data_IF_676517077093
#
_entry.id   IF_676517077093
#
_cell.length_a   1.000
_cell.length_b   1.000
_cell.length_c   1.000
_cell.angle_alpha   90.00
_cell.angle_beta   90.00
_cell.angle_gamma   90.00
#
_symmetry.space_group_name_H-M   'P 1'
#
loop_
_entity.id
_entity.type
_entity.pdbx_description
1 polymer ?
#
# COMPACT_ATOMS: atom_id res chain seq x y z
N UNK A 1 15.89 2.16 17.94
CA UNK A 1 16.07 2.42 19.75
C UNK A 1 14.98 1.90 20.79
N UNK A 2 15.44 1.67 21.85
CA UNK A 2 15.03 0.99 23.12
C UNK A 2 13.78 1.03 23.29
N UNK A 3 13.14 2.44 23.50
CA UNK A 3 11.99 3.22 23.47
C UNK A 3 10.75 2.27 22.97
N UNK A 4 10.62 1.67 21.92
CA UNK A 4 9.50 0.82 21.36
C UNK A 4 9.93 -0.62 21.50
N UNK A 5 10.82 -1.18 22.12
CA UNK A 5 11.20 -3.02 21.95
C UNK A 5 9.71 -3.78 22.39
N UNK A 6 9.13 -2.98 23.13
CA UNK A 6 8.03 -3.77 24.08
C UNK A 6 6.86 -3.97 23.03
N UNK A 7 7.13 -2.57 22.01
CA UNK A 7 5.43 -2.62 21.62
C UNK A 7 5.62 -2.96 19.54
N UNK A 8 7.15 -3.08 19.06
CA UNK A 8 6.85 -3.33 17.76
C UNK A 8 8.15 -5.05 17.86
N UNK A 9 7.78 -5.74 17.34
CA UNK A 9 8.16 -6.82 17.20
C UNK A 9 8.78 -7.17 15.81
N UNK A 10 10.20 -7.12 15.61
CA UNK A 10 10.26 -7.90 14.17
C UNK A 10 9.83 -9.41 13.82
N UNK A 11 9.02 -9.23 12.81
CA UNK A 11 8.74 -11.19 11.84
C UNK A 11 9.74 -11.71 11.91
N UNK A 12 11.37 -11.21 11.33
CA UNK A 12 12.38 -11.98 11.04
C UNK A 12 12.47 -12.91 12.33
N UNK A 13 12.35 -12.03 13.72
CA UNK A 13 12.86 -13.06 15.24
C UNK A 13 11.66 -14.14 15.76
N UNK A 14 10.74 -13.92 14.96
CA UNK A 14 9.96 -14.95 14.96
C UNK A 14 9.97 -16.49 14.45
N UNK A 15 9.87 -17.56 15.06
CA UNK A 15 10.28 -18.82 14.43
C UNK A 15 9.57 -19.37 13.36
N UNK A 16 9.79 -20.24 12.63
CA UNK A 16 8.77 -20.91 11.48
C UNK A 16 7.76 -20.51 11.18
N UNK A 17 7.15 -21.73 12.56
CA UNK A 17 5.40 -21.25 12.32
C UNK A 17 4.72 -20.37 12.24
N UNK A 18 5.26 -19.48 13.74
CA UNK A 18 4.39 -18.12 13.80
C UNK A 18 4.70 -17.26 12.30
N UNK A 19 6.11 -17.31 11.71
CA UNK A 19 5.54 -16.54 10.13
C UNK A 19 4.98 -16.88 9.18
N UNK A 20 4.78 -18.49 9.24
CA UNK A 20 3.52 -19.13 8.21
C UNK A 20 2.46 -18.35 8.59
N UNK A 21 2.06 -18.61 10.00
CA UNK A 21 0.39 -17.89 10.68
C UNK A 21 0.58 -16.48 10.03
N UNK A 22 1.64 -15.70 10.73
CA UNK A 22 1.20 -14.24 10.73
C UNK A 22 1.11 -13.83 8.58
N UNK A 23 2.45 -14.22 7.98
CA UNK A 23 1.64 -14.72 6.14
C UNK A 23 0.79 -14.95 5.72
N UNK A 24 0.78 -16.29 6.54
CA UNK A 24 -0.60 -17.58 5.15
C UNK A 24 -0.02 -17.76 3.86
N UNK A 25 1.29 -18.11 4.06
CA UNK A 25 1.80 -18.39 2.83
C UNK A 25 2.65 -19.76 2.71
N UNK A 26 2.54 -20.62 2.09
CA UNK A 26 3.40 -21.65 2.38
C UNK A 26 4.69 -21.83 1.74
N UNK A 27 5.47 -22.55 3.01
CA UNK A 27 7.25 -21.92 3.26
C UNK A 27 7.61 -21.97 2.11
N UNK A 28 7.99 -22.34 0.91
CA UNK A 28 8.46 -21.87 -0.23
C UNK A 28 8.50 -20.57 -0.52
N UNK A 29 6.94 -19.72 -0.16
CA UNK A 29 6.87 -18.63 -0.47
C UNK A 29 7.38 -17.72 0.66
N UNK A 30 7.65 -17.79 2.21
CA UNK A 30 8.37 -16.97 2.63
C UNK A 30 9.19 -16.62 3.13
N UNK A 31 10.06 -16.94 2.44
CA UNK A 31 11.60 -16.63 1.80
C UNK A 31 11.62 -15.85 0.79
N UNK A 32 11.01 -15.82 0.26
CA UNK A 32 10.81 -14.56 -0.81
C UNK A 32 9.95 -13.19 -0.09
N UNK A 33 9.13 -13.54 0.87
CA UNK A 33 8.35 -12.52 1.21
C UNK A 33 9.04 -11.89 2.15
N UNK A 34 10.03 -12.71 3.33
CA UNK A 34 11.37 -12.31 4.02
C UNK A 34 12.25 -11.18 3.38
N UNK A 35 12.68 -11.79 2.26
CA UNK A 35 13.79 -10.78 1.22
C UNK A 35 13.46 -9.82 0.60
N UNK A 36 13.88 -8.64 1.61
CA UNK A 36 13.41 -7.02 1.78
C UNK A 36 14.30 -6.54 2.25
N UNK A 37 14.31 -5.43 0.58
CA UNK A 37 15.51 -4.80 0.86
C UNK A 37 15.12 -3.05 1.23
N UNK A 38 14.09 -2.62 1.38
CA UNK A 38 13.42 -1.68 1.78
C UNK A 38 12.54 -1.45 2.76
N UNK A 39 12.20 -2.55 2.69
CA UNK A 39 10.78 -2.46 4.40
C UNK A 39 11.49 -3.48 5.23
N UNK A 40 11.26 -3.42 6.43
CA UNK A 40 11.07 -3.92 7.77
C UNK A 40 10.12 -4.51 7.94
N UNK A 41 9.33 -5.90 7.90
CA UNK A 41 8.12 -6.40 8.28
C UNK A 41 8.40 -6.39 9.88
N UNK A 42 6.85 -6.04 10.45
CA UNK A 42 6.82 -5.66 11.87
C UNK A 42 5.53 -6.30 12.18
N UNK A 43 4.99 -6.91 13.40
CA UNK A 43 3.75 -7.02 14.67
C UNK A 43 3.85 -6.22 15.76
N UNK A 44 2.45 -5.29 15.99
CA UNK A 44 3.01 -4.19 16.64
C UNK A 44 2.13 -4.76 18.11
N UNK A 45 2.33 -5.05 19.35
CA UNK A 45 1.77 -5.26 20.49
C UNK A 45 1.67 -4.35 21.61
N UNK A 46 1.15 -3.09 20.92
CA UNK A 46 0.59 -2.01 21.81
C UNK A 46 -0.66 -1.50 21.68
N UNK A 47 -1.36 -0.96 22.42
CA UNK A 47 -2.74 -0.17 21.97
C UNK A 47 -2.68 1.07 21.14
N UNK A 48 -3.77 1.59 20.95
CA UNK A 48 -3.79 2.59 19.78
C UNK A 48 -3.31 3.85 20.03
N UNK A 49 -3.19 4.49 20.76
CA UNK A 49 -2.60 5.71 21.59
C UNK A 49 -0.75 5.30 21.70
N UNK A 50 -0.32 3.50 21.73
CA UNK A 50 1.25 3.83 21.49
C UNK A 50 1.21 3.48 19.76
N UNK A 51 0.81 3.49 18.92
CA UNK A 51 0.72 3.02 17.77
C UNK A 51 0.61 4.51 17.24
N UNK A 52 -0.21 5.32 17.36
CA UNK A 52 -0.70 6.58 17.04
C UNK A 52 0.85 7.50 17.55
N UNK A 53 1.15 7.45 18.85
CA UNK A 53 2.82 7.85 19.02
C UNK A 53 3.75 7.24 18.39
N UNK A 54 3.57 5.58 18.00
CA UNK A 54 5.01 4.91 17.32
C UNK A 54 5.07 6.11 16.06
N UNK A 55 3.87 5.98 15.60
CA UNK A 55 3.92 6.30 13.73
C UNK A 55 4.55 7.78 13.69
N UNK A 56 3.69 8.99 14.60
CA UNK A 56 4.19 10.07 14.73
C UNK A 56 5.64 10.67 14.74
N UNK A 57 6.32 9.57 15.95
CA UNK A 57 7.65 9.71 15.94
C UNK A 57 8.48 9.44 15.14
N UNK A 58 7.94 8.06 14.39
CA UNK A 58 9.04 7.78 13.10
C UNK A 58 8.68 8.57 11.76
N UNK A 59 7.73 9.12 11.41
CA UNK A 59 7.56 10.16 10.69
C UNK A 59 8.37 11.71 10.69
N UNK A 60 8.64 11.88 11.94
CA UNK A 60 9.78 12.90 12.61
C UNK A 60 10.77 12.83 11.57
N UNK A 61 11.11 11.66 11.77
CA UNK A 61 12.51 11.21 11.82
C UNK A 61 12.59 10.40 10.06
N UNK A 62 11.76 10.92 9.19
CA UNK A 62 11.52 10.22 7.24
C UNK A 62 11.28 9.00 7.07
N UNK A 63 10.87 7.97 8.51
CA UNK A 63 10.38 6.60 8.55
C UNK A 63 8.51 6.66 8.33
N UNK A 64 8.34 5.72 7.98
CA UNK A 64 7.38 5.76 7.86
C UNK A 64 6.55 3.89 8.22
N UNK A 65 5.44 3.78 8.40
CA UNK A 65 4.52 2.57 8.99
C UNK A 65 3.58 2.41 7.89
N UNK A 66 3.50 1.75 7.16
CA UNK A 66 2.39 0.97 6.22
C UNK A 66 1.95 -0.05 6.73
N UNK A 67 0.38 0.10 7.27
CA UNK A 67 -0.47 -1.42 6.97
C UNK A 67 -0.60 -1.48 6.13
N UNK A 68 -0.59 -3.38 5.87
CA UNK A 68 -0.80 -4.05 5.19
C UNK A 68 -1.99 -4.88 5.88
N UNK A 69 -2.52 -5.83 4.60
CA UNK A 69 -3.68 -6.43 5.41
C UNK A 69 -3.32 -7.68 6.16
N UNK A 70 -1.97 -7.80 6.74
CA UNK A 70 -1.82 -9.20 7.64
C UNK A 70 -0.40 -8.48 8.55
N UNK A 71 0.06 -7.60 8.14
CA UNK A 71 1.23 -7.44 9.01
C UNK A 71 1.49 -5.57 8.41
N UNK A 72 2.54 -5.41 9.11
CA UNK A 72 2.91 -3.71 8.82
C UNK A 72 4.20 -3.55 8.32
N UNK A 73 4.55 -2.72 7.72
CA UNK A 73 5.30 -2.63 6.93
C UNK A 73 6.52 -0.67 7.41
N UNK A 74 7.74 -1.19 8.25
CA UNK A 74 8.11 -0.05 8.26
C UNK A 74 9.16 0.26 7.45
N UNK A 75 9.49 1.27 6.96
CA UNK A 75 10.38 1.84 5.71
C UNK A 75 10.26 3.42 5.77
N UNK A 76 11.38 3.83 4.47
CA UNK A 76 10.89 5.42 4.34
C UNK A 76 9.94 5.63 3.95
N UNK A 77 9.31 7.15 4.05
CA UNK A 77 8.11 7.81 3.91
C UNK A 77 7.86 7.91 2.44
N UNK A 78 8.04 6.84 2.02
CA UNK A 78 7.56 6.46 0.62
C UNK A 78 6.09 6.05 0.43
N UNK A 79 5.19 7.16 -0.23
CA UNK A 79 3.96 6.00 -0.98
C UNK A 79 3.84 5.80 -2.01
N UNK A 80 2.72 4.97 -2.60
CA UNK A 80 2.85 4.89 -3.55
C UNK A 80 2.11 5.39 -4.31
N UNK A 81 1.57 7.09 -3.73
CA UNK A 81 1.51 8.09 -4.73
C UNK A 81 2.63 8.95 -5.00
N UNK A 82 3.89 8.64 -3.99
CA UNK A 82 4.71 9.67 -4.57
C UNK A 82 6.04 8.79 -5.39
N UNK A 83 6.19 7.44 -5.34
CA UNK A 83 6.41 6.00 -6.08
C UNK A 83 5.87 6.80 -7.93
N UNK A 84 4.89 7.03 -7.99
CA UNK A 84 4.09 7.04 -9.10
C UNK A 84 4.27 8.15 -9.88
N UNK A 85 4.22 9.31 -8.82
CA UNK A 85 4.79 10.73 -9.31
C UNK A 85 5.98 10.40 -9.72
N UNK A 86 7.16 10.38 -9.07
CA UNK A 86 8.82 10.13 -9.62
C UNK A 86 8.61 8.96 -10.78
N UNK A 87 8.24 7.87 -11.08
CA UNK A 87 7.80 7.07 -11.96
C UNK A 87 7.75 7.99 -13.23
N UNK A 88 6.17 8.44 -13.46
CA UNK A 88 6.13 9.20 -14.00
C UNK A 88 6.70 10.53 -14.90
N UNK A 89 7.33 10.88 -14.04
CA UNK A 89 8.57 11.93 -14.53
C UNK A 89 9.77 11.69 -15.46
N UNK A 90 10.02 9.90 -14.79
CA UNK A 90 11.27 9.65 -15.41
C UNK A 90 10.46 8.78 -16.69
N UNK A 91 9.61 8.48 -16.98
CA UNK A 91 9.21 8.19 -17.85
C UNK A 91 8.63 9.51 -18.81
N UNK A 92 8.25 10.43 -18.36
CA UNK A 92 8.05 11.75 -19.38
C UNK A 92 9.20 12.40 -20.06
N UNK A 93 10.35 12.54 -19.19
CA UNK A 93 11.87 13.11 -19.24
C UNK A 93 12.16 12.18 -20.71
N UNK A 94 12.20 10.82 -20.41
CA UNK A 94 12.70 9.98 -21.12
C UNK A 94 11.93 9.54 -22.71
N UNK A 95 10.60 9.60 -22.70
CA UNK A 95 9.58 9.51 -23.94
C UNK A 95 9.94 10.87 -24.57
N UNK A 96 9.69 11.57 -24.13
CA UNK A 96 9.37 13.03 -24.71
C UNK A 96 7.39 13.05 -25.17
N UNK A 97 6.67 12.53 -24.59
CA UNK A 97 5.78 11.99 -24.39
C UNK A 97 4.42 12.06 -23.67
N UNK A 98 3.38 12.66 -23.50
CA UNK A 98 2.15 12.98 -22.72
C UNK A 98 1.81 11.48 -22.67
N UNK A 99 1.95 11.11 -21.73
CA UNK A 99 2.14 9.82 -20.54
C UNK A 99 0.66 10.15 -19.33
N UNK A 100 -0.63 9.00 -20.15
CA UNK A 100 -1.86 9.24 -19.03
C UNK A 100 -1.56 8.17 -17.81
N UNK A 101 -2.25 8.56 -16.82
CA UNK A 101 -2.13 7.35 -15.63
C UNK A 101 -3.12 7.10 -15.70
N UNK A 102 -3.52 5.51 -14.88
CA UNK A 102 -4.47 4.81 -14.92
C UNK A 102 -4.61 4.36 -13.23
N UNK A 103 -4.33 4.99 -11.79
CA UNK A 103 -4.41 4.29 -10.91
C UNK A 103 -5.64 3.66 -10.08
N UNK A 104 -4.99 2.49 -9.95
CA UNK A 104 -5.94 1.63 -9.78
C UNK A 104 -5.60 1.13 -7.97
N UNK A 105 -6.37 0.56 -7.48
CA UNK A 105 -6.02 0.05 -5.68
C UNK A 105 -7.98 0.04 -5.22
N UNK A 106 -7.54 -0.55 -4.27
CA UNK A 106 -8.74 -0.87 -3.12
C UNK A 106 -8.64 -0.82 -1.95
N UNK A 107 -7.58 0.23 -1.37
CA UNK A 107 -6.99 0.40 0.16
C UNK A 107 -6.75 1.72 0.14
N UNK A 108 -6.91 2.19 1.72
CA UNK A 108 -6.51 3.33 1.90
C UNK A 108 -4.88 3.72 1.51
N UNK A 109 -3.96 2.85 1.26
CA UNK A 109 -2.62 2.94 0.93
C UNK A 109 -2.55 3.00 -0.22
N UNK A 110 -3.68 3.31 -1.25
CA UNK A 110 -3.66 3.46 -2.83
C UNK A 110 -4.33 4.62 -3.08
N UNK A 111 -5.21 4.97 -2.29
CA UNK A 111 -5.77 6.42 -2.05
C UNK A 111 -4.95 7.65 -2.63
N UNK A 112 -3.53 7.22 -2.10
CA UNK A 112 -2.89 9.01 -2.87
C UNK A 112 -2.53 8.78 -4.64
N UNK A 113 -1.89 7.25 -4.60
CA UNK A 113 -1.64 7.01 -5.83
C UNK A 113 -2.96 7.10 -7.02
N UNK A 114 -4.35 7.11 -6.60
CA UNK A 114 -5.60 7.20 -6.85
C UNK A 114 -5.72 8.37 -7.44
N UNK A 115 -5.47 9.36 -6.04
CA UNK A 115 -6.10 10.60 -6.34
C UNK A 115 -5.23 11.47 -7.45
N UNK A 116 -3.46 10.92 -7.46
CA UNK A 116 -3.05 11.70 -8.51
C UNK A 116 -2.92 11.09 -9.67
N UNK A 117 -3.55 10.15 -10.22
CA UNK A 117 -3.98 9.89 -11.32
C UNK A 117 -4.69 10.52 -12.18
N UNK A 118 -4.52 10.56 -13.78
CA UNK A 118 -6.00 10.95 -14.87
C UNK A 118 -6.88 10.21 -14.82
N UNK A 119 -7.14 9.03 -14.14
CA UNK A 119 -7.97 8.01 -14.19
C UNK A 119 -7.93 6.99 -13.01
N UNK A 120 -8.64 8.07 -11.89
CA UNK A 120 -8.91 7.67 -10.68
C UNK A 120 -9.54 6.79 -10.58
N UNK A 121 -9.29 4.89 -10.17
CA UNK A 121 -10.02 3.72 -10.12
C UNK A 121 -9.46 3.22 -8.81
N UNK A 122 -10.93 2.97 -8.12
CA UNK A 122 -11.23 2.01 -6.77
C UNK A 122 -11.87 1.05 -7.16
N UNK A 123 -11.39 -0.26 -6.99
CA UNK A 123 -11.59 -1.38 -6.84
C UNK A 123 -12.71 -1.66 -5.43
N UNK A 124 -13.79 -2.17 -5.37
CA UNK A 124 -14.66 -2.69 -4.21
C UNK A 124 -13.83 -3.65 -3.18
N UNK A 125 -13.93 -3.57 -2.60
CA UNK A 125 -13.07 -4.20 -1.05
C UNK A 125 -14.15 -4.35 -0.10
N UNK A 126 -15.02 -5.06 0.44
CA UNK A 126 -15.53 -5.33 1.88
C UNK A 126 -15.41 -5.09 2.90
N UNK A 127 -14.08 -4.48 3.00
CA UNK A 127 -13.38 -4.36 3.94
C UNK A 127 -12.63 -2.64 4.33
N UNK A 128 -13.39 -1.96 3.31
CA UNK A 128 -12.98 -0.34 2.77
C UNK A 128 -14.28 0.17 2.91
N UNK A 129 -14.67 0.91 3.76
CA UNK A 129 -15.78 1.74 3.74
C UNK A 129 -15.15 2.86 1.99
N UNK A 130 -15.56 2.88 0.76
CA UNK A 130 -15.00 3.26 -0.50
C UNK A 130 -16.50 4.36 -0.30
N UNK A 131 -16.97 4.41 0.16
CA UNK A 131 -18.48 6.08 0.42
C UNK A 131 -17.51 6.86 1.52
N UNK A 132 -16.69 6.77 1.52
CA UNK A 132 -15.90 8.08 2.38
C UNK A 132 -15.14 8.78 1.44
N UNK A 133 -14.86 8.14 0.40
CA UNK A 133 -13.36 8.00 -0.87
C UNK A 133 -14.09 9.36 -1.10
N UNK A 134 -13.45 10.73 -1.00
CA UNK A 134 -13.60 11.66 -1.45
C UNK A 134 -12.68 12.32 -2.92
N UNK A 135 -12.89 11.77 -4.21
CA UNK A 135 -11.78 11.84 -5.33
C UNK A 135 -12.78 12.37 -6.42
N UNK A 136 -12.85 13.35 -7.12
CA UNK A 136 -12.98 13.83 -8.31
C UNK A 136 -12.94 12.83 -9.18
N UNK A 137 -14.19 12.60 -10.08
CA UNK A 137 -14.00 11.85 -11.24
C UNK A 137 -13.31 10.25 -10.92
N UNK A 138 -13.99 9.70 -9.85
CA UNK A 138 -13.51 8.53 -8.91
C UNK A 138 -14.56 7.63 -10.06
N UNK A 139 -13.80 6.40 -10.26
CA UNK A 139 -14.33 5.20 -11.07
C UNK A 139 -14.20 4.31 -9.81
N UNK A 140 -15.66 3.67 -9.50
CA UNK A 140 -15.66 2.68 -8.58
C UNK A 140 -16.32 1.18 -9.33
N UNK A 141 -15.39 0.15 -8.90
CA UNK A 141 -16.07 -1.03 -9.65
C UNK A 141 -16.97 -1.49 -8.98
N UNK A 142 -18.29 -2.60 -9.97
CA UNK A 142 -19.06 -3.12 -9.10
C UNK A 142 -18.77 -4.22 -8.19
N UNK A 143 -17.85 -5.13 -8.83
CA UNK A 143 -17.20 -6.34 -7.85
C UNK A 143 -15.42 -5.94 -7.26
N UNK A 144 -15.64 -7.00 -6.26
CA UNK A 144 -14.37 -6.79 -6.04
C UNK A 144 -13.23 -7.64 -6.62
N UNK A 145 -12.30 -7.70 -6.44
CA UNK A 145 -10.61 -8.13 -7.45
C UNK A 145 -10.99 -9.62 -6.95
N UNK A 146 -10.46 -10.07 -8.37
CA UNK A 146 -9.83 -9.77 -9.51
C UNK A 146 -10.67 -9.15 -10.80
N UNK A 147 -12.02 -9.28 -10.51
CA UNK A 147 -13.00 -9.08 -11.74
C UNK A 147 -13.10 -7.45 -11.62
N UNK A 148 -13.84 -6.48 -10.29
CA UNK A 148 -13.31 -5.60 -10.47
C UNK A 148 -12.62 -4.38 -10.85
N UNK A 149 -10.87 -4.79 -10.89
CA UNK A 149 -9.87 -4.76 -11.43
C UNK A 149 -10.38 -4.59 -12.90
N UNK A 150 -10.75 -5.95 -13.59
CA UNK A 150 -11.04 -5.94 -14.87
C UNK A 150 -11.92 -4.90 -15.52
N UNK A 151 -12.97 -4.59 -14.68
CA UNK A 151 -14.07 -3.84 -14.58
C UNK A 151 -13.65 -2.25 -14.96
N UNK A 152 -12.83 -1.86 -14.02
CA UNK A 152 -12.37 -0.67 -14.42
C UNK A 152 -11.71 0.01 -15.24
N UNK A 153 -10.96 -1.16 -15.73
CA UNK A 153 -9.52 -0.65 -16.94
C UNK A 153 -10.30 -0.51 -18.16
N UNK A 154 -11.28 -1.46 -18.08
CA UNK A 154 -12.27 -1.31 -19.34
C UNK A 154 -13.60 0.04 -19.41
N UNK A 155 -13.60 0.14 -18.27
CA UNK A 155 -14.20 1.78 -18.54
C UNK A 155 -12.80 2.64 -18.58
N UNK A 156 -12.24 2.95 -18.51
CA UNK A 156 -10.97 3.88 -18.89
C UNK A 156 -10.64 3.88 -20.30
N UNK A 157 -10.61 2.46 -20.75
CA UNK A 157 -10.19 2.23 -21.92
C UNK A 157 -11.00 2.64 -22.96
N UNK A 158 -12.46 2.64 -22.67
CA UNK A 158 -13.20 3.10 -23.49
C UNK A 158 -14.11 4.61 -23.45
N UNK A 159 -13.22 5.25 -22.87
CA UNK A 159 -12.88 6.61 -22.22
C UNK A 159 -11.75 7.51 -22.82
N UNK A 160 -10.83 6.27 -23.39
CA UNK A 160 -9.22 7.05 -23.82
C UNK A 160 -9.55 6.85 -25.25
N UNK A 161 -10.37 6.23 -25.89
CA UNK A 161 -10.52 5.84 -27.24
C UNK A 161 -11.74 6.91 -27.82
#
# INVERSE_FOLDING_TARGET
>A
SLKYQSKLQLISNLNLNEKLEIFGLPKSKLDLSMNRNYTIPLKFLGNIEDKENIINNLMKIGLRIQEGGRIMNLGDNITKGTAMTKTLHLIKSNLNKDVKTIGVGDNFNDLEMIKKSDFPCLVKNDNFDHKKVNINNLIISNKPSPMGWADVIKIVMEKIN
#
